data_IF_052741847867
#
_entry.id   IF_052741847867
#
_cell.length_a   1.000
_cell.length_b   1.000
_cell.length_c   1.000
_cell.angle_alpha   90.00
_cell.angle_beta   90.00
_cell.angle_gamma   90.00
#
_symmetry.space_group_name_H-M   'P 1'
#
loop_
_entity.id
_entity.type
_entity.pdbx_description
1 polymer ?
#
# COMPACT_ATOMS: atom_id res chain seq x y z
N UNK A 1 43.12 -15.13 14.31
CA UNK A 1 42.78 -13.67 14.51
C UNK A 1 41.40 -13.97 13.59
N UNK A 2 40.52 -13.79 14.42
CA UNK A 2 39.87 -12.55 14.78
C UNK A 2 38.77 -11.57 13.44
N UNK A 3 37.51 -11.46 13.18
CA UNK A 3 36.52 -11.49 13.89
C UNK A 3 35.47 -11.57 12.61
N UNK A 4 34.16 -12.78 12.91
CA UNK A 4 32.81 -11.98 12.42
C UNK A 4 32.63 -10.67 12.32
N UNK A 5 31.53 -10.42 10.67
CA UNK A 5 30.60 -9.43 10.78
C UNK A 5 29.65 -9.68 9.85
N UNK A 6 28.63 -10.26 10.37
CA UNK A 6 27.24 -10.19 9.11
C UNK A 6 26.76 -9.17 9.30
N UNK A 7 25.90 -9.07 7.69
CA UNK A 7 24.43 -8.27 7.80
C UNK A 7 24.28 -9.33 6.37
N UNK A 8 23.04 -9.96 6.92
CA UNK A 8 21.72 -10.31 6.07
C UNK A 8 20.85 -9.26 7.15
N UNK A 9 21.06 -8.18 5.69
CA UNK A 9 19.64 -7.21 5.53
C UNK A 9 18.89 -7.43 4.28
N UNK A 10 18.16 -8.65 3.67
CA UNK A 10 16.83 -8.22 3.46
C UNK A 10 16.09 -7.93 2.29
N UNK A 11 15.81 -9.52 1.59
CA UNK A 11 15.48 -8.94 0.62
C UNK A 11 14.19 -7.85 0.76
N UNK A 12 14.71 -7.43 -0.39
CA UNK A 12 13.29 -6.20 -0.61
C UNK A 12 13.75 -5.14 -2.11
N UNK A 13 14.10 -6.17 -3.22
CA UNK A 13 14.85 -5.61 -4.13
C UNK A 13 14.16 -6.85 -4.96
N UNK A 14 12.49 -6.53 -4.83
CA UNK A 14 12.02 -7.48 -5.88
C UNK A 14 10.34 -6.70 -6.07
N UNK A 15 10.62 -6.37 -7.43
CA UNK A 15 9.26 -5.80 -8.60
C UNK A 15 8.46 -4.75 -8.04
N UNK A 16 8.67 -3.73 -8.08
CA UNK A 16 8.23 -2.30 -8.91
C UNK A 16 7.90 -2.13 -10.60
N UNK A 17 8.10 -2.90 -11.02
CA UNK A 17 8.59 -3.03 -12.86
C UNK A 17 7.81 -4.30 -13.47
N UNK A 18 5.96 -3.66 -12.74
CA UNK A 18 5.00 -4.66 -14.02
C UNK A 18 3.23 -4.07 -14.14
N UNK A 19 3.15 -4.31 -14.81
CA UNK A 19 2.18 -3.01 -16.06
C UNK A 19 1.38 -2.37 -16.07
N UNK A 20 1.41 -1.35 -15.56
CA UNK A 20 0.15 -0.46 -16.08
C UNK A 20 -1.10 -1.28 -16.74
N UNK A 21 -2.17 -2.33 -15.90
CA UNK A 21 -2.98 -2.39 -16.09
C UNK A 21 -3.66 -3.46 -15.42
N UNK A 22 -3.32 -3.63 -14.33
CA UNK A 22 -4.10 -3.75 -13.08
C UNK A 22 -5.34 -3.07 -12.94
N UNK A 23 -6.75 -3.72 -13.14
CA UNK A 23 -7.52 -3.03 -12.84
C UNK A 23 -8.04 -2.45 -11.26
N UNK A 24 -8.53 -1.20 -11.54
CA UNK A 24 -8.11 -0.57 -10.34
C UNK A 24 -9.33 -1.56 -8.75
N UNK A 25 -10.25 -2.54 -9.12
CA UNK A 25 -10.84 -3.63 -8.05
C UNK A 25 -9.73 -4.25 -7.46
N UNK A 26 -8.62 -4.56 -8.01
CA UNK A 26 -7.29 -5.68 -7.79
C UNK A 26 -6.50 -4.73 -7.30
N UNK A 27 -6.07 -3.69 -7.12
CA UNK A 27 -6.00 -2.56 -6.40
C UNK A 27 -6.30 -2.12 -5.16
N UNK A 28 -7.45 -2.04 -5.32
CA UNK A 28 -8.08 -1.57 -3.96
C UNK A 28 -7.75 -3.24 -2.71
N UNK A 29 -8.24 -4.68 -3.52
CA UNK A 29 -7.92 -5.63 -2.57
C UNK A 29 -6.75 -5.52 -2.08
N UNK A 30 -5.33 -5.65 -2.95
CA UNK A 30 -4.27 -5.76 -2.26
C UNK A 30 -3.60 -4.41 -1.34
N UNK A 31 -4.22 -3.51 -1.24
CA UNK A 31 -4.32 -2.35 -0.95
C UNK A 31 -4.89 -2.47 0.84
N UNK A 32 -5.92 -3.47 0.60
CA UNK A 32 -6.70 -4.18 2.12
C UNK A 32 -5.55 -4.93 2.82
N UNK A 33 -5.51 -5.79 1.80
CA UNK A 33 -4.81 -7.03 2.51
C UNK A 33 -3.12 -6.51 2.80
N UNK A 34 -2.75 -5.66 2.25
CA UNK A 34 -1.30 -5.44 3.08
C UNK A 34 -1.83 -3.84 4.40
N UNK A 35 -3.22 -3.60 4.53
CA UNK A 35 -3.34 -3.07 5.94
C UNK A 35 -3.22 -3.92 7.00
N UNK A 36 -4.42 -4.79 6.28
CA UNK A 36 -4.34 -6.43 7.36
C UNK A 36 -3.47 -6.94 7.68
N UNK A 37 -2.42 -7.23 6.83
CA UNK A 37 -0.94 -8.05 7.16
C UNK A 37 -0.09 -7.15 7.98
N UNK A 38 0.04 -5.91 7.53
CA UNK A 38 0.92 -5.47 7.85
C UNK A 38 0.46 -4.35 9.16
N UNK A 39 -0.85 -4.56 9.24
CA UNK A 39 -1.46 -3.20 10.49
C UNK A 39 -0.55 -2.93 11.58
N UNK A 40 0.33 -3.99 12.19
CA UNK A 40 1.19 -2.95 13.24
C UNK A 40 2.48 -1.86 13.03
N UNK A 41 2.27 -2.10 11.49
CA UNK A 41 3.56 -1.16 11.11
C UNK A 41 3.16 0.33 10.08
N UNK A 42 2.07 0.37 10.74
CA UNK A 42 1.18 1.31 10.07
C UNK A 42 0.75 2.52 11.52
N UNK A 43 0.00 3.53 11.75
CA UNK A 43 -0.17 4.60 12.79
C UNK A 43 -1.58 4.47 12.71
N UNK A 44 -2.50 4.24 13.83
CA UNK A 44 -4.45 3.68 13.38
C UNK A 44 -4.38 4.98 12.61
N UNK A 45 -3.96 6.00 12.87
CA UNK A 45 -4.28 7.31 11.69
C UNK A 45 -4.11 7.03 10.31
N UNK A 46 -3.00 6.62 10.05
CA UNK A 46 -2.90 6.43 8.37
C UNK A 46 -3.48 5.51 7.93
N UNK A 47 -3.87 4.16 8.65
CA UNK A 47 -5.29 3.03 8.23
C UNK A 47 -6.36 3.40 7.68
N UNK A 48 -6.96 4.08 8.88
CA UNK A 48 -7.86 5.19 8.88
C UNK A 48 -8.40 6.12 7.51
N UNK A 49 -7.43 6.79 7.10
CA UNK A 49 -7.03 7.35 5.80
C UNK A 49 -7.05 6.26 4.77
N UNK A 50 -6.19 5.51 4.84
CA UNK A 50 -6.01 5.13 3.73
C UNK A 50 -7.64 3.95 3.38
N UNK A 51 -7.90 3.48 4.70
CA UNK A 51 -9.16 2.45 4.27
C UNK A 51 -10.50 3.51 3.77
N UNK A 52 -10.20 4.96 4.13
CA UNK A 52 -11.12 6.27 3.82
C UNK A 52 -11.15 6.50 2.10
N UNK A 53 -10.05 6.24 1.77
CA UNK A 53 -9.57 6.26 0.39
C UNK A 53 -9.74 5.17 -0.36
N UNK A 54 -9.98 4.02 0.36
CA UNK A 54 -10.20 2.79 -0.35
C UNK A 54 -11.79 2.80 -0.69
N UNK A 55 -12.27 2.89 0.02
CA UNK A 55 -13.78 3.23 -0.22
C UNK A 55 -14.10 4.08 -1.05
N UNK A 56 -13.71 5.13 -1.25
CA UNK A 56 -14.02 6.46 -2.31
C UNK A 56 -13.78 5.84 -3.58
N UNK A 57 -12.53 4.48 -3.67
CA UNK A 57 -12.36 4.38 -4.94
C UNK A 57 -13.50 3.48 -5.00
N UNK A 58 -13.54 2.04 -4.59
CA UNK A 58 -14.90 1.36 -4.82
C UNK A 58 -16.18 2.19 -4.98
N UNK A 59 -17.00 3.27 -5.01
CA UNK A 59 -17.41 3.98 -4.61
C UNK A 59 -17.72 4.43 -6.27
N UNK A 60 -16.17 4.19 -6.97
CA UNK A 60 -16.25 4.61 -8.17
C UNK A 60 -15.97 3.61 -9.21
N UNK A 61 -15.70 2.37 -8.51
CA UNK A 61 -16.41 1.57 -9.61
C UNK A 61 -17.75 0.89 -9.54
N UNK A 62 -18.85 1.57 -8.98
CA UNK A 62 -20.32 1.46 -9.02
C UNK A 62 -20.65 1.35 -10.87
N UNK A 63 -20.12 2.39 -10.88
CA UNK A 63 -20.59 3.72 -12.01
C UNK A 63 -19.38 2.85 -13.34
N UNK A 64 -20.33 1.85 -14.65
CA UNK A 64 -19.77 1.27 -15.10
C UNK A 64 -19.05 2.33 -16.55
N UNK A 65 -18.33 3.25 -16.58
CA UNK A 65 -17.42 4.30 -17.06
C UNK A 65 -16.09 3.94 -17.05
N UNK A 66 -15.35 3.61 -18.55
CA UNK A 66 -13.91 3.34 -18.15
C UNK A 66 -12.93 4.32 -17.72
N UNK A 67 -13.94 5.87 -17.68
CA UNK A 67 -12.56 7.07 -17.46
C UNK A 67 -12.68 6.90 -15.89
N UNK A 68 -13.35 6.21 -14.86
CA UNK A 68 -13.16 6.04 -13.53
C UNK A 68 -12.63 5.30 -12.97
N UNK A 69 -11.70 4.48 -13.88
CA UNK A 69 -10.60 3.69 -13.33
C UNK A 69 -9.54 4.45 -13.30
N UNK A 70 -9.33 5.62 -13.79
CA UNK A 70 -8.26 6.53 -13.58
C UNK A 70 -8.44 7.74 -12.10
N UNK A 71 -9.80 7.84 -11.71
CA UNK A 71 -9.86 8.44 -10.70
C UNK A 71 -10.16 7.80 -9.35
N UNK A 72 -10.48 5.95 -9.70
CA UNK A 72 -10.11 4.75 -8.60
C UNK A 72 -8.84 4.76 -8.31
N UNK A 73 -8.15 4.21 -9.14
CA UNK A 73 -6.75 4.57 -9.31
C UNK A 73 -6.20 5.68 -8.34
N UNK A 74 -6.23 7.11 -8.58
CA UNK A 74 -5.87 8.09 -8.04
C UNK A 74 -6.18 8.28 -6.28
N UNK A 75 -7.15 7.49 -6.17
CA UNK A 75 -7.73 7.02 -4.42
C UNK A 75 -6.97 6.11 -3.88
N UNK A 76 -6.27 5.12 -4.60
CA UNK A 76 -5.86 3.99 -4.39
C UNK A 76 -4.54 4.37 -4.04
N UNK A 77 -3.86 5.43 -5.19
CA UNK A 77 -2.18 5.63 -4.75
C UNK A 77 -2.34 6.92 -3.33
N UNK A 78 -3.73 7.54 -3.27
CA UNK A 78 -3.69 7.98 -2.24
C UNK A 78 -3.71 7.31 -1.02
N UNK A 79 -4.22 6.21 -0.40
CA UNK A 79 -4.50 5.30 0.29
C UNK A 79 -3.04 4.83 0.76
N UNK A 80 -2.35 4.27 -0.86
CA UNK A 80 -0.85 4.34 -0.52
C UNK A 80 0.09 5.24 -0.08
N UNK A 81 0.14 6.35 -0.30
CA UNK A 81 0.55 7.55 0.27
C UNK A 81 0.63 7.92 1.87
N UNK A 82 -0.65 7.63 2.40
CA UNK A 82 -1.04 8.00 3.43
C UNK A 82 -0.73 6.56 4.53
N UNK A 83 -0.53 5.51 4.02
CA UNK A 83 0.25 4.46 4.39
C UNK A 83 1.94 4.91 4.92
N UNK A 84 2.48 4.92 3.42
CA UNK A 84 3.53 5.47 3.46
C UNK A 84 3.99 6.73 4.37
N UNK A 85 3.32 7.75 4.70
CA UNK A 85 3.23 8.46 5.69
C UNK A 85 3.24 8.44 7.33
N UNK A 86 2.13 7.44 7.10
CA UNK A 86 2.02 6.84 8.89
C UNK A 86 3.00 5.64 8.81
N UNK A 87 3.94 5.12 8.58
CA UNK A 87 4.57 3.55 8.75
C UNK A 87 5.35 4.30 10.19
N UNK A 88 5.33 3.07 10.97
CA UNK A 88 5.86 3.28 12.00
C UNK A 88 7.44 2.87 11.50
N UNK A 89 8.18 4.16 12.55
CA UNK A 89 9.58 4.00 12.52
C UNK A 89 9.91 2.39 13.13
N UNK A 90 10.65 1.64 12.52
CA UNK A 90 10.93 0.21 13.28
C UNK A 90 12.21 0.71 14.22
N UNK A 91 11.53 0.86 15.73
CA UNK A 91 12.27 0.97 16.45
C UNK A 91 13.67 -0.26 16.85
N UNK A 92 14.63 0.27 16.06
CA UNK A 92 15.92 -0.70 16.35
C UNK A 92 16.49 -0.27 17.94
N UNK A 93 15.74 -1.14 18.89
CA UNK A 93 15.91 -1.08 20.05
C UNK A 93 17.21 -2.20 20.01
#
# INVERSE_FOLDING_TARGET
>A
MRIVQILIASVCAIALSQPALAGCKKEIKETRELIERDKDQYTLVARNKASADLLSAEAKLIDLNPMLDLDCLKMVRKAKAELRKGKKKENKD
#
